data_IF_668943447266
#
_entry.id   IF_668943447266
#
_cell.length_a   1.000
_cell.length_b   1.000
_cell.length_c   1.000
_cell.angle_alpha   90.00
_cell.angle_beta   90.00
_cell.angle_gamma   90.00
#
_symmetry.space_group_name_H-M   'P 1'
#
loop_
_entity.id
_entity.type
_entity.pdbx_description
1 polymer ?
#
# COMPACT_ATOMS: atom_id res chain seq x y z
N UNK A 1 -2.04 1.99 -2.94
CA UNK A 1 -2.59 1.48 -1.90
C UNK A 1 -1.55 0.60 -1.78
N UNK A 2 -1.08 0.46 -0.14
CA UNK A 2 0.21 -1.05 -0.16
C UNK A 2 -0.19 -1.22 1.15
N UNK A 3 -0.53 -2.95 1.62
CA UNK A 3 -0.95 -3.83 2.21
C UNK A 3 0.74 -4.84 2.97
N UNK A 4 0.19 -5.94 3.42
CA UNK A 4 1.32 -6.74 3.78
C UNK A 4 2.17 -7.66 2.60
N UNK A 5 2.94 -8.14 2.57
CA UNK A 5 3.25 -9.10 1.46
C UNK A 5 4.19 -8.01 0.28
N UNK A 6 4.43 -6.47 0.63
CA UNK A 6 4.56 -6.23 -0.23
C UNK A 6 6.24 -5.57 0.32
N UNK A 7 6.38 -5.09 1.29
CA UNK A 7 7.23 -4.42 1.79
C UNK A 7 7.67 -5.03 3.21
N UNK A 8 7.59 -6.21 3.37
CA UNK A 8 7.60 -7.76 3.85
C UNK A 8 7.24 -8.96 3.32
N UNK A 9 8.23 -9.75 3.40
CA UNK A 9 8.05 -11.30 2.92
C UNK A 9 8.23 -12.61 3.95
N UNK A 10 8.17 -13.60 4.07
CA UNK A 10 8.34 -15.24 4.90
C UNK A 10 10.06 -14.86 5.11
N UNK A 11 10.64 -14.26 4.51
CA UNK A 11 12.64 -14.20 4.72
C UNK A 11 12.60 -13.29 6.05
N UNK A 12 11.43 -11.80 5.96
CA UNK A 12 11.65 -10.94 6.95
C UNK A 12 11.96 -11.78 8.36
N UNK A 13 13.59 -10.83 8.62
CA UNK A 13 14.17 -10.95 9.95
C UNK A 13 13.22 -10.34 11.19
N UNK A 14 12.89 -8.49 10.59
CA UNK A 14 13.10 -7.80 11.79
C UNK A 14 11.23 -7.92 11.43
N UNK A 15 10.93 -7.34 13.22
CA UNK A 15 9.83 -7.47 13.43
C UNK A 15 9.84 -6.43 13.92
N UNK A 16 8.26 -5.87 14.21
CA UNK A 16 7.29 -5.18 14.55
C UNK A 16 7.12 -5.28 16.25
N UNK A 17 6.87 -4.24 16.94
CA UNK A 17 6.29 -4.31 18.80
C UNK A 17 5.49 -5.46 18.63
N UNK A 18 4.84 -5.47 18.40
CA UNK A 18 3.74 -6.73 18.63
C UNK A 18 4.50 -8.35 17.92
N UNK A 19 5.47 -7.92 17.55
CA UNK A 19 6.55 -8.78 17.31
C UNK A 19 5.75 -10.19 15.93
N UNK A 20 4.98 -9.28 15.55
CA UNK A 20 4.80 -10.32 14.21
C UNK A 20 5.69 -9.49 12.88
N UNK A 21 6.14 -10.23 11.43
CA UNK A 21 6.28 -10.14 10.59
C UNK A 21 6.80 -8.06 10.70
N UNK A 22 8.04 -7.72 10.46
CA UNK A 22 8.26 -6.38 10.48
C UNK A 22 8.38 -6.23 8.87
N UNK A 23 9.26 -5.15 8.63
CA UNK A 23 9.10 -4.94 6.98
C UNK A 23 10.85 -4.23 6.93
N UNK A 24 11.28 -4.79 5.52
CA UNK A 24 12.25 -4.54 5.12
C UNK A 24 12.94 -3.43 4.15
N UNK A 25 13.80 -2.43 4.91
CA UNK A 25 14.45 -1.12 3.67
C UNK A 25 14.66 -1.63 2.17
N UNK A 26 14.88 -2.36 2.14
CA UNK A 26 15.45 -2.86 0.56
C UNK A 26 14.07 -2.62 -0.30
N UNK A 27 12.74 -3.70 0.31
CA UNK A 27 11.38 -3.85 -0.09
C UNK A 27 11.16 -2.23 -0.15
N UNK A 28 10.68 -1.22 0.73
CA UNK A 28 10.30 -0.18 0.74
C UNK A 28 10.99 0.93 -0.10
N UNK A 29 12.77 0.52 -0.32
CA UNK A 29 12.89 1.13 -1.49
C UNK A 29 12.44 1.29 -2.82
N UNK A 30 11.55 -0.17 -2.82
CA UNK A 30 11.24 -0.14 -4.25
C UNK A 30 9.79 0.71 -4.28
N UNK A 31 8.75 0.69 -3.26
CA UNK A 31 8.01 1.56 -2.83
C UNK A 31 8.80 3.73 -3.14
N UNK A 32 9.75 3.63 -3.16
CA UNK A 32 10.58 4.82 -3.18
C UNK A 32 10.48 4.84 -4.65
N UNK A 33 10.86 4.29 -5.03
CA UNK A 33 11.57 3.83 -6.75
C UNK A 33 10.33 4.26 -7.54
N UNK A 34 8.37 3.75 -7.58
CA UNK A 34 7.42 3.82 -7.46
C UNK A 34 7.21 5.62 -7.39
N UNK A 35 7.15 6.56 -6.09
CA UNK A 35 6.79 7.50 -5.81
C UNK A 35 8.02 8.41 -6.56
N UNK A 36 9.13 8.32 -6.22
CA UNK A 36 9.66 9.03 -7.28
C UNK A 36 9.57 9.56 -8.91
N UNK A 37 9.36 8.28 -9.05
CA UNK A 37 8.99 8.10 -10.88
C UNK A 37 7.33 8.96 -11.40
N UNK A 38 6.79 8.92 -10.48
CA UNK A 38 5.08 8.89 -10.60
C UNK A 38 4.76 10.69 -9.42
N UNK A 39 5.20 11.26 -8.41
CA UNK A 39 4.81 11.85 -7.39
C UNK A 39 3.41 11.16 -6.55
N UNK A 40 3.15 10.02 -6.84
CA UNK A 40 2.11 9.44 -6.05
C UNK A 40 2.35 9.46 -4.68
N UNK A 41 1.60 9.59 -3.95
CA UNK A 41 1.00 9.72 -2.35
C UNK A 41 0.55 8.25 -1.78
N UNK A 42 0.77 8.35 -1.02
CA UNK A 42 1.19 6.81 -0.26
C UNK A 42 -0.80 6.53 0.46
N UNK A 43 -1.45 5.86 0.64
CA UNK A 43 -2.59 5.32 1.41
C UNK A 43 -2.10 3.78 1.95
N UNK A 44 -2.79 3.47 2.98
CA UNK A 44 -2.61 2.50 3.96
C UNK A 44 -3.36 1.24 3.53
N UNK A 45 -3.96 0.49 3.40
CA UNK A 45 -4.65 -0.99 3.21
C UNK A 45 -3.96 -1.87 3.98
N UNK A 46 -3.48 -2.09 4.61
CA UNK A 46 -3.01 -3.30 5.19
C UNK A 46 -3.74 -3.37 6.81
N UNK A 47 -3.89 -4.53 7.30
CA UNK A 47 -4.13 -4.80 8.45
C UNK A 47 -4.02 -3.61 9.94
N UNK A 48 -2.48 -3.44 9.72
CA UNK A 48 -1.78 -2.15 10.13
C UNK A 48 -2.43 -0.68 10.59
N UNK A 49 -3.24 -0.46 9.55
CA UNK A 49 -3.93 0.69 9.74
C UNK A 49 -5.04 0.59 11.08
N UNK A 50 -5.47 -0.56 11.43
CA UNK A 50 -6.42 -0.57 12.45
C UNK A 50 -5.65 -0.46 13.29
N UNK A 51 -4.41 -0.22 13.62
CA UNK A 51 -3.53 0.14 15.01
C UNK A 51 -3.62 1.81 14.68
N UNK A 52 -3.33 2.67 13.72
CA UNK A 52 -3.37 4.11 13.51
C UNK A 52 -4.44 4.36 13.78
N UNK A 53 -5.79 3.69 13.12
CA UNK A 53 -6.89 3.98 13.48
C UNK A 53 -8.05 4.33 14.66
N UNK A 54 -7.89 3.06 15.41
CA UNK A 54 -7.72 2.23 16.40
C UNK A 54 -7.28 2.57 17.90
N UNK A 55 -6.16 3.05 17.96
CA UNK A 55 -4.85 3.04 18.79
C UNK A 55 -4.50 2.23 19.29
N UNK A 56 -4.88 1.05 18.81
CA UNK A 56 -4.55 -0.86 18.99
C UNK A 56 -3.10 -1.17 19.71
N UNK A 57 -2.25 -1.80 20.58
CA UNK A 57 -1.24 -1.62 20.99
C UNK A 57 -0.97 -0.63 20.86
N UNK A 58 -1.57 0.65 21.66
CA UNK A 58 -0.92 2.14 22.08
C UNK A 58 -0.38 2.76 20.48
N UNK A 59 -0.42 2.39 19.29
CA UNK A 59 -0.33 2.90 18.13
C UNK A 59 1.33 2.27 17.77
N UNK A 60 1.99 1.28 18.54
CA UNK A 60 3.30 1.27 18.31
C UNK A 60 3.74 -0.08 17.09
N UNK A 61 3.02 -0.41 16.27
CA UNK A 61 3.28 -0.77 14.90
C UNK A 61 3.11 -0.43 14.19
N UNK A 62 1.84 1.12 14.56
CA UNK A 62 1.31 2.09 13.37
C UNK A 62 3.22 2.99 13.30
N UNK A 63 3.05 3.25 14.56
CA UNK A 63 4.42 4.35 14.81
C UNK A 63 5.97 3.20 13.77
N UNK A 64 6.04 2.48 14.21
CA UNK A 64 7.21 1.79 13.47
C UNK A 64 7.04 1.48 12.38
N UNK A 65 5.72 1.17 11.77
CA UNK A 65 5.70 1.40 9.70
C UNK A 65 6.35 2.60 9.42
N UNK A 66 5.80 3.59 10.15
CA UNK A 66 5.45 5.15 9.59
C UNK A 66 7.03 5.48 9.71
N UNK A 67 7.81 5.24 10.67
CA UNK A 67 8.99 5.22 10.63
C UNK A 67 10.28 4.35 9.76
N UNK A 68 10.01 3.23 9.72
CA UNK A 68 10.66 3.04 8.99
C UNK A 68 10.30 3.45 7.47
N UNK A 69 9.26 3.47 7.08
CA UNK A 69 9.02 4.63 5.56
C UNK A 69 9.47 6.08 6.09
N UNK A 70 9.55 6.74 7.20
CA UNK A 70 10.20 7.95 7.13
C UNK A 70 11.66 7.74 6.93
N UNK A 71 12.51 6.82 7.21
CA UNK A 71 13.88 6.65 6.73
C UNK A 71 13.77 6.98 5.28
N UNK A 72 12.94 6.65 4.18
CA UNK A 72 13.30 6.86 2.82
C UNK A 72 12.31 8.16 2.44
N UNK A 73 12.31 8.85 3.38
CA UNK A 73 11.12 10.17 2.88
C UNK A 73 9.57 10.41 2.31
N UNK A 74 9.54 9.08 3.13
CA UNK A 74 7.71 8.36 2.52
C UNK A 74 6.95 8.39 4.01
N UNK A 75 5.78 8.77 3.49
CA UNK A 75 4.68 9.30 4.48
C UNK A 75 3.33 9.02 4.13
N UNK A 76 1.94 8.58 4.72
CA UNK A 76 1.19 7.82 4.67
C UNK A 76 0.33 9.07 4.59
N UNK A 77 -0.25 9.55 3.47
CA UNK A 77 -1.13 10.59 3.94
C UNK A 77 -2.99 10.23 4.56
N UNK A 78 -2.83 8.97 3.99
CA UNK A 78 -4.55 8.92 4.51
C UNK A 78 -4.70 6.88 4.77
N UNK A 79 -5.54 5.92 5.24
CA UNK A 79 -5.78 5.09 5.39
C UNK A 79 -7.27 4.79 4.91
N UNK A 80 -7.04 3.35 4.38
CA UNK A 80 -8.70 2.91 3.85
C UNK A 80 -9.37 2.66 5.19
N UNK A 81 -11.11 2.22 5.24
CA UNK A 81 -11.85 2.30 6.27
C UNK A 81 -11.41 0.39 6.30
N UNK A 82 -11.88 -0.23 7.66
CA UNK A 82 -11.45 -0.91 8.08
C UNK A 82 -13.43 -1.51 8.18
N UNK A 83 -13.93 -2.50 7.66
CA UNK A 83 -15.36 -2.84 8.05
C UNK A 83 -15.44 -4.29 8.62
N UNK A 84 -16.24 -4.25 9.81
CA UNK A 84 -16.58 -5.50 9.79
C UNK A 84 -16.61 -7.25 8.75
N UNK A 85 -17.82 -6.60 8.26
CA UNK A 85 -17.99 -7.87 7.00
C UNK A 85 -17.40 -7.16 5.20
N UNK A 86 -16.42 -6.14 5.34
CA UNK A 86 -16.20 -6.08 4.10
C UNK A 86 -14.99 -6.29 3.69
N UNK A 87 -14.17 -6.74 2.32
CA UNK A 87 -13.40 -6.91 1.90
C UNK A 87 -12.27 -5.80 1.24
N UNK A 88 -11.37 -6.28 1.14
CA UNK A 88 -10.49 -4.85 1.16
C UNK A 88 -10.42 -3.84 -0.48
N UNK A 89 -10.64 -4.85 -1.21
CA UNK A 89 -11.42 -3.91 -2.06
C UNK A 89 -12.28 -3.14 -1.94
N UNK A 90 -13.41 -3.44 -1.49
CA UNK A 90 -14.78 -2.39 -1.50
C UNK A 90 -14.44 -1.46 -0.22
N UNK A 91 -13.22 -1.62 0.38
CA UNK A 91 -12.70 -0.49 1.54
C UNK A 91 -11.97 0.46 0.66
N UNK A 92 -11.44 -0.29 -0.67
CA UNK A 92 -10.69 0.93 -1.18
C UNK A 92 -11.31 1.78 -1.95
N UNK A 93 -12.48 1.10 -2.41
CA UNK A 93 -13.45 1.87 -3.22
C UNK A 93 -13.99 2.62 -2.88
N UNK A 94 -14.73 2.29 -1.00
CA UNK A 94 -15.18 3.37 -0.21
C UNK A 94 -14.53 4.52 -0.20
N UNK A 95 -13.03 4.53 0.07
CA UNK A 95 -11.84 6.03 0.00
C UNK A 95 -12.24 6.52 -0.63
N UNK A 96 -11.78 5.41 -2.11
CA UNK A 96 -11.78 6.52 -3.28
C UNK A 96 -13.04 7.45 -3.47
N UNK A 97 -14.23 6.99 -3.04
CA UNK A 97 -15.80 7.64 -3.37
C UNK A 97 -15.91 8.62 -2.57
N UNK A 98 -15.29 8.43 -0.89
CA UNK A 98 -15.58 9.46 -0.01
C UNK A 98 -14.23 10.36 0.15
N UNK A 99 -13.19 10.00 -0.14
CA UNK A 99 -12.12 11.16 -0.15
C UNK A 99 -12.40 12.16 -0.53
N UNK A 100 -11.70 13.17 -0.03
CA UNK A 100 -11.87 14.71 -0.40
C UNK A 100 -10.76 15.37 -1.09
N UNK A 101 -9.61 14.36 -1.60
CA UNK A 101 -8.62 14.10 -2.12
C UNK A 101 -9.07 14.04 -3.96
N UNK A 102 -8.74 14.99 -4.75
CA UNK A 102 -8.69 14.83 -6.46
C UNK A 102 -7.51 13.58 -6.75
N UNK A 103 -8.48 12.45 -7.40
CA UNK A 103 -7.75 11.74 -7.36
C UNK A 103 -7.68 11.18 -8.80
N UNK A 104 -6.09 11.56 -9.35
CA UNK A 104 -5.71 11.68 -10.60
C UNK A 104 -6.01 10.50 -11.37
N UNK A 105 -5.13 9.20 -10.52
CA UNK A 105 -4.80 7.96 -11.19
C UNK A 105 -4.35 7.11 -9.51
N UNK A 106 -4.48 5.98 -9.95
CA UNK A 106 -4.02 5.00 -8.77
C UNK A 106 -4.13 3.68 -8.79
N UNK A 107 -2.61 2.88 -7.82
CA UNK A 107 -2.87 1.64 -8.31
C UNK A 107 -2.80 0.69 -6.64
N UNK A 108 -3.05 -0.37 -6.60
CA UNK A 108 -3.39 -0.95 -5.76
C UNK A 108 -2.12 -2.11 -5.52
N UNK A 109 -1.22 -2.41 -4.55
CA UNK A 109 -0.37 -2.86 -4.52
C UNK A 109 -0.49 -4.29 -3.53
N UNK A 110 -0.79 -5.05 -3.61
CA UNK A 110 -0.99 -6.67 -2.38
C UNK A 110 -0.74 -7.53 -3.16
N UNK A 111 -0.61 -8.87 -1.89
CA UNK A 111 -0.43 -10.16 -2.46
C UNK A 111 -1.68 -10.79 -2.62
N UNK A 112 -2.83 -10.10 -1.97
CA UNK A 112 -4.02 -10.99 -2.24
C UNK A 112 -4.99 -10.34 -2.83
N UNK A 113 -5.43 -10.95 -4.11
CA UNK A 113 -6.42 -10.24 -5.35
C UNK A 113 -7.96 -10.17 -4.74
N UNK A 114 -8.34 -11.66 -4.31
CA UNK A 114 -9.90 -11.82 -3.94
C UNK A 114 -11.03 -10.46 -4.49
N UNK A 115 -11.36 -9.61 -3.72
CA UNK A 115 -12.37 -8.65 -4.95
C UNK A 115 -11.45 -7.53 -5.50
N UNK A 116 -10.32 -7.46 -4.98
CA UNK A 116 -9.38 -6.21 -5.43
C UNK A 116 -9.76 -6.46 -7.12
N UNK A 117 -9.50 -7.60 -7.40
CA UNK A 117 -9.40 -7.90 -9.11
C UNK A 117 -10.88 -7.68 -9.41
N UNK A 118 -12.28 -8.13 -9.09
CA UNK A 118 -13.32 -7.48 -9.56
C UNK A 118 -13.53 -6.04 -9.30
N UNK A 119 -13.21 -5.40 -8.83
CA UNK A 119 -13.89 -4.01 -8.38
C UNK A 119 -12.72 -3.34 -9.07
N UNK A 120 -11.37 -3.40 -8.96
CA UNK A 120 -10.01 -2.55 -9.62
C UNK A 120 -9.30 -2.72 -10.69
N UNK A 121 -10.10 -3.42 -11.77
CA UNK A 121 -9.29 -4.05 -12.46
C UNK A 121 -8.76 -3.04 -13.50
N UNK A 122 -7.34 -3.32 -13.42
CA UNK A 122 -6.05 -2.49 -14.36
C UNK A 122 -5.69 -1.52 -13.45
N UNK A 123 -6.11 -1.42 -12.11
CA UNK A 123 -5.43 -0.86 -11.31
C UNK A 123 -4.42 -1.51 -10.55
N UNK A 124 -4.23 -2.79 -10.29
CA UNK A 124 -4.04 -3.81 -9.48
C UNK A 124 -2.38 -4.18 -9.72
N UNK A 125 -1.84 -4.80 -8.69
CA UNK A 125 -0.23 -4.92 -8.98
C UNK A 125 0.14 -6.10 -8.21
N UNK A 126 0.08 -7.57 -8.26
CA UNK A 126 0.22 -8.21 -6.93
C UNK A 126 1.49 -8.05 -6.70
N UNK A 127 1.69 -9.14 -5.80
CA UNK A 127 3.00 -9.36 -5.22
C UNK A 127 2.80 -10.67 -4.73
N UNK A 128 3.68 -11.22 -4.14
CA UNK A 128 3.71 -12.30 -3.13
C UNK A 128 4.26 -12.35 -2.01
N UNK A 129 3.86 -12.89 -1.09
CA UNK A 129 4.68 -13.20 -0.01
C UNK A 129 5.88 -13.85 0.53
N UNK A 130 6.26 -14.51 -0.76
CA UNK A 130 8.05 -15.35 -0.78
C UNK A 130 8.75 -14.49 -0.83
N UNK A 131 8.32 -13.31 -1.82
CA UNK A 131 9.72 -12.53 -1.62
C UNK A 131 9.27 -10.91 -2.54
N UNK A 132 8.05 -10.13 -1.56
CA UNK A 132 7.32 -9.13 -1.05
C UNK A 132 7.64 -8.26 -2.93
N UNK A 133 7.49 -7.18 -2.79
CA UNK A 133 7.34 -6.29 -4.15
C UNK A 133 8.89 -6.79 -4.73
N UNK A 134 8.61 -7.10 -6.13
CA UNK A 134 10.11 -6.97 -7.32
C UNK A 134 10.11 -5.87 -7.97
N UNK A 135 10.86 -5.84 -8.76
CA UNK A 135 11.21 -4.58 -10.11
C UNK A 135 10.18 -4.71 -11.05
N UNK A 136 9.75 -5.94 -11.33
CA UNK A 136 9.18 -5.82 -12.00
C UNK A 136 7.32 -5.25 -11.98
N UNK A 137 7.17 -5.38 -10.85
CA UNK A 137 6.09 -4.83 -9.94
C UNK A 137 6.15 -3.70 -9.65
N UNK A 138 7.55 -3.29 -9.74
CA UNK A 138 7.51 -1.47 -9.90
C UNK A 138 7.27 -1.07 -11.05
N UNK A 139 8.00 -1.24 -11.98
CA UNK A 139 7.43 -1.38 -13.34
C UNK A 139 5.72 -1.49 -13.73
N UNK A 140 5.13 -2.06 -13.76
CA UNK A 140 3.78 -1.97 -13.54
C UNK A 140 3.15 -1.23 -13.04
N UNK A 141 3.81 -0.95 -11.26
CA UNK A 141 3.18 0.53 -10.64
C UNK A 141 3.25 1.33 -11.75
N UNK A 142 4.37 1.88 -12.00
CA UNK A 142 4.72 3.26 -12.92
C UNK A 142 3.96 3.29 -13.83
N UNK A 143 3.50 2.28 -14.83
CA UNK A 143 2.95 2.25 -16.06
C UNK A 143 1.49 2.37 -15.93
N UNK A 144 0.74 1.72 -14.89
CA UNK A 144 -0.43 1.90 -14.30
C UNK A 144 -0.64 3.44 -13.73
N UNK A 145 -0.17 4.02 -13.33
CA UNK A 145 -0.18 5.24 -13.12
C UNK A 145 -0.29 6.25 -14.43
N UNK A 146 1.05 5.90 -14.87
CA UNK A 146 1.62 6.75 -16.07
C UNK A 146 0.00 6.72 -17.20
N UNK A 147 -0.41 5.69 -17.49
CA UNK A 147 -1.52 5.27 -18.19
C UNK A 147 -2.84 6.67 -18.21
N UNK A 148 -3.00 6.08 -16.64
CA UNK A 148 -4.17 7.05 -16.68
C UNK A 148 -4.11 8.61 -16.57
N UNK A 149 -2.79 9.45 -16.26
CA UNK A 149 -2.19 10.40 -16.57
C UNK A 149 -2.67 10.98 -17.73
N UNK A 150 -1.86 10.01 -18.90
CA UNK A 150 -2.12 10.62 -20.32
C UNK A 150 -3.36 10.52 -20.85
N UNK A 151 -4.28 9.86 -20.57
CA UNK A 151 -5.56 9.68 -20.75
C UNK A 151 -6.40 11.39 -20.46
N UNK A 152 -6.26 11.81 -19.74
CA UNK A 152 -6.33 13.28 -19.07
C UNK A 152 -5.87 14.07 -19.68
N UNK A 153 -4.86 14.03 -20.50
CA UNK A 153 -3.97 15.09 -20.99
C UNK A 153 -4.40 14.72 -22.67
N UNK A 154 -4.84 14.13 -23.65
CA UNK A 154 -5.51 14.16 -24.73
C UNK A 154 -6.29 14.77 -25.01
#
# INVERSE_FOLDING_TARGET
MISDGVVNCWGTKERAPSKVIGVEQRLIAHIKEIVDATGAKLVLSSTWRKDWAFDLMNGKDWHYLRDEFAKQDLYFMDYTPSRRDSHRGEEIKEWLESTGYDIESYVIIDDEMFDIWDLHEGHMVQTSFDSGIKPGAVKMAIEILGKQHNLYND
#
